data_IF_253845505986
#
_entry.id   IF_253845505986
#
_cell.length_a   1.000
_cell.length_b   1.000
_cell.length_c   1.000
_cell.angle_alpha   90.00
_cell.angle_beta   90.00
_cell.angle_gamma   90.00
#
_symmetry.space_group_name_H-M   'P 1'
#
loop_
_entity.id
_entity.type
_entity.pdbx_description
1 polymer ?
#
# COMPACT_ATOMS: atom_id res chain seq x y z
N UNK A 1 -3.93 -49.29 6.04
CA UNK A 1 -3.97 -47.98 6.18
C UNK A 1 -5.20 -47.11 5.19
N UNK A 2 -5.78 -47.21 5.95
CA UNK A 2 -7.31 -45.80 4.73
C UNK A 2 -6.82 -44.86 4.83
N UNK A 3 -6.45 -43.95 3.54
CA UNK A 3 -6.11 -42.62 3.00
C UNK A 3 -6.92 -41.48 4.12
N UNK A 4 -6.68 -40.94 5.16
CA UNK A 4 -7.04 -39.70 5.06
C UNK A 4 -7.39 -38.81 4.66
N UNK A 5 -8.35 -38.92 3.94
CA UNK A 5 -8.25 -37.68 3.16
C UNK A 5 -8.83 -36.26 3.84
N UNK A 6 -8.32 -35.29 3.97
CA UNK A 6 -8.40 -34.10 4.62
C UNK A 6 -9.54 -33.36 3.89
N UNK A 7 -9.44 -33.53 2.74
CA UNK A 7 -10.90 -33.07 1.72
C UNK A 7 -12.12 -33.07 2.69
N UNK A 8 -12.49 -34.23 3.14
CA UNK A 8 -13.80 -34.92 4.13
C UNK A 8 -13.58 -33.80 5.38
N UNK A 9 -14.38 -32.48 5.02
CA UNK A 9 -14.75 -32.10 6.72
C UNK A 9 -16.23 -33.12 6.87
N UNK A 10 -15.85 -33.45 8.08
CA UNK A 10 -16.99 -34.32 9.25
C UNK A 10 -18.15 -33.51 9.19
N UNK A 11 -17.88 -31.99 9.64
CA UNK A 11 -18.85 -31.18 9.92
C UNK A 11 -19.72 -30.92 8.49
N UNK A 12 -19.13 -30.76 6.93
CA UNK A 12 -19.85 -30.44 6.20
C UNK A 12 -20.60 -31.54 5.32
N UNK A 13 -20.05 -33.15 5.61
CA UNK A 13 -20.91 -33.87 5.56
C UNK A 13 -22.47 -34.12 6.16
N UNK A 14 -21.83 -33.46 7.24
CA UNK A 14 -23.55 -33.66 8.32
C UNK A 14 -24.00 -33.03 8.00
N UNK A 15 -23.48 -31.96 7.81
CA UNK A 15 -24.84 -30.33 7.28
C UNK A 15 -25.26 -30.61 5.70
N UNK A 16 -24.49 -31.00 5.13
CA UNK A 16 -25.48 -32.05 3.26
C UNK A 16 -26.46 -32.86 4.08
N UNK A 17 -26.42 -33.79 4.39
CA UNK A 17 -27.54 -35.01 5.19
C UNK A 17 -28.60 -34.39 5.56
N UNK A 18 -27.90 -33.17 6.65
CA UNK A 18 -29.52 -32.65 7.60
C UNK A 18 -30.10 -31.74 6.67
N UNK A 19 -29.41 -31.17 5.60
CA UNK A 19 -30.23 -30.65 4.22
C UNK A 19 -30.63 -31.39 3.60
N UNK A 20 -30.38 -32.44 3.29
CA UNK A 20 -31.14 -33.04 2.20
C UNK A 20 -32.22 -33.96 2.90
N UNK A 21 -32.55 -34.52 4.74
CA UNK A 21 -33.49 -34.54 5.13
C UNK A 21 -34.72 -33.68 5.25
N UNK A 22 -34.54 -32.31 5.20
CA UNK A 22 -34.71 -31.21 5.18
C UNK A 22 -34.75 -30.69 6.67
N UNK A 23 -34.17 -31.28 7.39
CA UNK A 23 -33.93 -30.66 8.72
C UNK A 23 -33.34 -29.25 9.26
N UNK A 24 -32.56 -29.21 8.11
CA UNK A 24 -31.73 -27.48 8.00
C UNK A 24 -32.20 -26.76 6.47
N UNK A 25 -32.20 -25.62 6.70
CA UNK A 25 -33.12 -24.66 5.02
C UNK A 25 -31.26 -24.75 4.59
N UNK A 26 -32.04 -25.26 3.52
CA UNK A 26 -31.27 -25.11 1.72
C UNK A 26 -30.94 -24.15 2.14
N UNK A 27 -29.63 -23.61 1.77
CA UNK A 27 -28.72 -22.33 1.43
C UNK A 27 -29.73 -21.93 -0.14
N UNK A 28 -30.36 -21.26 -0.58
CA UNK A 28 -30.63 -20.62 -1.86
C UNK A 28 -29.84 -19.35 -2.17
N UNK A 29 -28.61 -19.57 -2.98
CA UNK A 29 -28.06 -18.53 -3.22
C UNK A 29 -28.08 -17.84 -4.56
N UNK A 30 -28.80 -16.76 -4.76
CA UNK A 30 -29.05 -15.69 -6.03
C UNK A 30 -28.08 -15.19 -5.86
N UNK A 31 -27.44 -15.50 -7.31
CA UNK A 31 -26.41 -14.68 -7.37
C UNK A 31 -26.21 -13.33 -8.18
N UNK A 32 -27.20 -13.21 -8.39
CA UNK A 32 -27.87 -11.45 -8.86
C UNK A 32 -28.38 -10.38 -7.85
N UNK A 33 -29.09 -11.51 -7.02
CA UNK A 33 -30.02 -10.61 -5.85
C UNK A 33 -28.47 -10.55 -4.65
N UNK A 34 -27.92 -11.55 -4.64
CA UNK A 34 -26.91 -11.26 -3.61
C UNK A 34 -25.96 -10.06 -4.30
N UNK A 35 -25.33 -10.09 -5.48
CA UNK A 35 -24.45 -8.90 -5.89
C UNK A 35 -25.41 -7.76 -6.25
N UNK A 36 -26.38 -7.56 -6.53
CA UNK A 36 -27.08 -6.24 -5.73
C UNK A 36 -27.11 -5.68 -4.36
N UNK A 37 -27.77 -6.45 -3.57
CA UNK A 37 -27.37 -6.24 -1.79
C UNK A 37 -26.17 -6.28 -1.70
N UNK A 38 -25.09 -7.07 -2.29
CA UNK A 38 -23.48 -6.58 -1.90
C UNK A 38 -22.63 -5.31 -1.97
N UNK A 39 -23.61 -4.65 -3.12
CA UNK A 39 -23.21 -3.06 -2.85
C UNK A 39 -24.02 -2.15 -1.88
N UNK A 40 -24.86 -2.38 -1.38
CA UNK A 40 -25.66 -1.80 0.12
C UNK A 40 -24.54 -1.63 1.09
N UNK A 41 -23.55 -2.82 1.03
CA UNK A 41 -22.17 -3.14 2.50
C UNK A 41 -20.79 -2.59 2.19
N UNK A 42 -21.31 -2.40 0.57
CA UNK A 42 -19.52 -2.07 -0.59
C UNK A 42 -19.62 -0.34 0.27
N UNK A 43 -20.40 -0.24 1.22
CA UNK A 43 -19.68 1.71 1.94
C UNK A 43 -20.78 1.87 2.86
N UNK A 44 -20.05 2.05 4.12
CA UNK A 44 -20.21 2.25 5.11
C UNK A 44 -21.44 3.32 5.18
N UNK A 45 -22.89 3.51 5.62
CA UNK A 45 -23.06 4.73 5.77
C UNK A 45 -22.91 6.19 6.21
N UNK A 46 -21.89 5.78 6.82
CA UNK A 46 -20.85 7.47 7.32
C UNK A 46 -20.59 7.49 5.83
N UNK A 47 -20.24 6.66 5.50
CA UNK A 47 -19.03 7.14 4.05
C UNK A 47 -19.87 7.77 2.85
N UNK A 48 -21.31 7.82 3.13
CA UNK A 48 -22.32 7.92 2.09
C UNK A 48 -22.81 9.28 2.00
N UNK A 49 -21.97 9.90 3.27
CA UNK A 49 -22.62 11.20 4.02
C UNK A 49 -21.09 11.78 4.33
N UNK A 50 -21.48 13.26 3.82
CA UNK A 50 -20.29 14.59 4.50
C UNK A 50 -19.63 13.94 5.63
N UNK A 51 -19.83 13.21 6.53
CA UNK A 51 -19.49 12.72 8.38
C UNK A 51 -18.20 11.88 7.76
N UNK A 52 -18.03 11.58 6.63
CA UNK A 52 -16.88 10.12 6.36
C UNK A 52 -16.23 11.16 5.69
N UNK A 53 -16.18 12.18 4.93
CA UNK A 53 -15.04 13.22 4.34
C UNK A 53 -14.76 13.73 5.65
N UNK A 54 -15.01 14.13 6.57
CA UNK A 54 -14.80 14.74 7.71
C UNK A 54 -14.04 13.54 8.80
N UNK A 55 -14.50 12.56 8.48
CA UNK A 55 -13.53 11.21 9.67
C UNK A 55 -12.66 10.73 8.38
N UNK A 56 -12.46 10.67 7.35
CA UNK A 56 -11.45 10.79 6.26
C UNK A 56 -10.16 11.84 6.72
N UNK A 57 -10.71 12.83 6.41
CA UNK A 57 -9.93 14.30 6.70
C UNK A 57 -9.23 14.50 8.09
N UNK A 58 -9.77 13.70 9.13
CA UNK A 58 -9.00 13.98 10.47
C UNK A 58 -8.31 12.66 10.37
N UNK A 59 -8.68 11.63 9.24
CA UNK A 59 -7.59 10.60 10.47
C UNK A 59 -6.33 10.35 8.72
N UNK A 60 -6.33 11.20 8.16
CA UNK A 60 -5.64 11.59 7.35
C UNK A 60 -4.59 12.88 7.60
N UNK A 61 -4.90 13.62 8.14
CA UNK A 61 -4.39 14.88 8.83
C UNK A 61 -2.71 14.38 9.45
N UNK A 62 -1.73 15.04 9.23
CA UNK A 62 -0.20 15.43 9.73
C UNK A 62 -0.39 15.26 11.15
N UNK A 63 -0.65 14.86 11.91
CA UNK A 63 -0.12 15.25 13.39
C UNK A 63 1.44 15.99 13.75
N UNK A 64 1.96 16.31 12.97
CA UNK A 64 3.17 16.88 13.17
C UNK A 64 3.09 17.93 12.32
N UNK A 65 4.03 19.20 12.68
CA UNK A 65 3.85 20.54 12.29
C UNK A 65 5.48 19.73 11.16
N UNK A 66 4.97 20.04 10.45
CA UNK A 66 6.19 20.41 8.87
C UNK A 66 7.05 21.51 8.67
N UNK A 67 7.78 21.60 8.97
CA UNK A 67 9.23 22.31 9.44
C UNK A 67 9.47 22.58 7.62
N UNK A 68 9.27 23.77 7.18
CA UNK A 68 9.21 24.02 6.08
C UNK A 68 10.83 23.85 5.89
N UNK A 69 11.52 23.67 4.82
CA UNK A 69 13.31 23.54 4.52
C UNK A 69 13.52 25.26 4.60
N UNK A 70 14.16 25.72 5.13
CA UNK A 70 14.85 27.17 4.84
C UNK A 70 15.81 26.72 3.09
N UNK A 71 15.60 27.58 2.82
CA UNK A 71 16.15 28.18 1.44
C UNK A 71 17.82 28.17 2.01
N UNK A 72 18.89 27.29 2.11
CA UNK A 72 20.20 27.28 1.94
C UNK A 72 20.71 27.72 0.89
N UNK A 73 21.46 29.11 0.67
CA UNK A 73 22.19 30.28 -0.02
C UNK A 73 23.49 28.97 -0.80
N UNK A 74 23.75 29.32 -1.93
CA UNK A 74 24.60 27.96 -2.41
C UNK A 74 25.85 28.26 -2.06
N UNK A 75 26.26 28.00 -0.72
CA UNK A 75 27.51 28.09 -0.72
C UNK A 75 28.71 28.01 -1.90
N UNK A 76 29.07 29.30 -2.09
CA UNK A 76 30.50 29.49 -2.76
C UNK A 76 31.54 28.49 -3.10
N UNK A 77 31.39 27.05 -3.54
CA UNK A 77 32.43 26.03 -3.77
C UNK A 77 33.64 27.21 -3.70
N UNK A 78 34.53 27.12 -3.27
CA UNK A 78 36.29 27.88 -3.37
C UNK A 78 36.89 26.43 -3.97
N UNK A 79 37.36 27.26 -5.36
CA UNK A 79 38.25 26.60 -6.51
C UNK A 79 39.14 25.35 -6.16
N UNK A 80 38.54 24.33 -6.52
CA UNK A 80 39.04 22.96 -5.51
C UNK A 80 40.75 22.99 -6.22
N UNK A 81 41.40 23.47 -7.32
CA UNK A 81 42.38 23.13 -7.91
C UNK A 81 43.03 24.73 -8.21
N UNK A 82 44.32 25.33 -8.73
CA UNK A 82 45.36 25.53 -8.92
C UNK A 82 45.46 25.80 -9.82
N UNK A 83 45.30 26.81 -11.33
CA UNK A 83 45.88 26.90 -12.76
C UNK A 83 46.75 26.94 -12.72
N UNK A 84 47.59 27.16 -12.02
CA UNK A 84 49.16 27.14 -11.88
C UNK A 84 49.83 26.16 -12.16
N UNK A 85 49.10 25.29 -11.28
CA UNK A 85 49.41 23.42 -10.94
C UNK A 85 49.75 22.83 -12.66
N UNK A 86 48.96 23.26 -13.56
CA UNK A 86 49.07 22.85 -15.13
C UNK A 86 50.25 23.62 -15.80
N UNK A 87 50.25 24.88 -15.40
CA UNK A 87 51.54 25.34 -15.48
C UNK A 87 52.82 24.72 -15.52
N UNK A 88 52.84 24.58 -14.44
CA UNK A 88 53.87 23.76 -13.94
C UNK A 88 54.38 22.08 -14.36
N UNK A 89 52.85 21.22 -14.38
CA UNK A 89 53.59 20.39 -15.33
C UNK A 89 53.54 20.35 -17.00
N UNK A 90 53.22 21.42 -17.00
CA UNK A 90 53.77 21.82 -18.45
C UNK A 90 54.89 21.85 -18.81
N UNK A 91 55.91 23.06 -17.78
CA UNK A 91 57.00 23.25 -17.93
C UNK A 91 57.97 21.81 -17.59
N UNK A 92 57.53 20.88 -16.71
CA UNK A 92 58.12 19.35 -16.50
C UNK A 92 58.21 18.90 -17.18
N UNK A 93 57.08 18.58 -18.58
CA UNK A 93 56.51 18.09 -19.54
C UNK A 93 58.21 18.62 -20.27
N UNK A 94 57.87 20.11 -21.13
CA UNK A 94 58.51 20.22 -21.60
C UNK A 94 59.74 21.03 -21.56
N UNK A 95 60.88 20.73 -20.73
CA UNK A 95 61.70 21.50 -19.81
C UNK A 95 61.91 22.34 -21.22
N UNK A 96 62.15 23.49 -21.20
CA UNK A 96 63.74 24.25 -22.40
C UNK A 96 64.75 24.17 -21.98
N UNK A 97 65.68 23.89 -23.03
CA UNK A 97 67.31 23.42 -23.13
C UNK A 97 67.98 24.28 -22.18
#
# INVERSE_FOLDING_TARGET
MADLDTSTNFDAEQLKEDISKGETKKLKVDLDADYELSKEFSVAEVDKTDAGAEAAAVATENKFELTESQPVQPQSAEPTGNPEDFLKMAKEINPLP
#
